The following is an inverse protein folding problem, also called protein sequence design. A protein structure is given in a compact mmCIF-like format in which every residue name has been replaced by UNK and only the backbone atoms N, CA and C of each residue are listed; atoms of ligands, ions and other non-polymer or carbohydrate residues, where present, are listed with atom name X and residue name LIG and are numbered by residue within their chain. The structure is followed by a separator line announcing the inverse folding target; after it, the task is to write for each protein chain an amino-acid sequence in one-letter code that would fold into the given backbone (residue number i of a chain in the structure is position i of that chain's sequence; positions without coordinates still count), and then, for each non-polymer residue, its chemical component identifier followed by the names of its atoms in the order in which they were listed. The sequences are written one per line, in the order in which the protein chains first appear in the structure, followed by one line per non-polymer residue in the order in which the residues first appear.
data_IF_144758969259
#
_entry.id   IF_144758969259
#
_cell.length_a   1.000
_cell.length_b   1.000
_cell.length_c   1.000
_cell.angle_alpha   90.00
_cell.angle_beta   90.00
_cell.angle_gamma   90.00
#
_symmetry.space_group_name_H-M   'P 1'
#
loop_
_entity.id
_entity.type
_entity.pdbx_description
1 polymer ?
#
# COMPACT_ATOMS: atom_id res chain seq x y z
N UNK A 1 2.69 -18.06 -14.77
CA UNK A 1 1.95 -17.64 -14.82
C UNK A 1 2.97 -16.17 -13.60
N UNK A 2 3.42 -15.32 -14.14
CA UNK A 2 3.10 -14.15 -12.85
C UNK A 2 2.44 -13.83 -12.38
N UNK A 3 1.75 -13.59 -11.26
CA UNK A 3 0.67 -12.82 -10.68
C UNK A 3 0.71 -11.94 -10.24
N UNK A 4 1.99 -11.33 -9.91
CA UNK A 4 2.48 -10.18 -9.43
C UNK A 4 2.74 -9.21 -10.04
N UNK A 5 2.39 -7.54 -9.76
CA UNK A 5 2.56 -6.67 -10.55
C UNK A 5 3.85 -6.28 -9.67
N UNK A 6 4.86 -5.81 -10.43
CA UNK A 6 5.79 -4.87 -10.08
C UNK A 6 5.65 -3.87 -10.29
N UNK A 7 5.86 -2.66 -8.75
CA UNK A 7 6.26 -1.51 -9.34
C UNK A 7 7.57 -0.83 -8.64
N UNK A 8 8.43 -0.31 -9.97
CA UNK A 8 9.57 -0.45 -9.31
C UNK A 8 9.64 1.44 -8.59
N UNK A 9 10.72 1.44 -7.90
CA UNK A 9 11.38 2.71 -7.04
C UNK A 9 10.19 3.35 -5.83
N UNK A 10 9.64 2.28 -5.11
CA UNK A 10 8.67 2.90 -4.47
C UNK A 10 9.43 2.46 -3.08
N UNK A 11 8.99 3.57 -2.29
CA UNK A 11 9.27 3.66 -1.24
C UNK A 11 8.40 3.18 -0.06
N UNK A 12 9.23 2.52 0.55
CA UNK A 12 9.08 1.36 2.22
C UNK A 12 9.16 2.10 2.63
N UNK A 13 8.41 2.52 3.88
CA UNK A 13 8.87 2.83 5.38
C UNK A 13 9.05 1.39 6.34
N UNK A 14 9.97 1.58 6.84
CA UNK A 14 10.53 0.08 7.70
C UNK A 14 10.24 0.40 9.26
N UNK A 15 9.46 0.19 10.01
CA UNK A 15 8.86 0.78 10.99
C UNK A 15 9.76 0.05 12.12
N UNK A 16 10.25 1.20 13.14
CA UNK A 16 11.34 0.54 14.09
C UNK A 16 10.99 1.14 15.51
N UNK A 17 9.11 1.02 15.57
CA UNK A 17 8.73 0.99 16.71
C UNK A 17 6.96 0.04 16.31
N UNK A 18 6.97 -0.49 16.99
CA UNK A 18 5.25 -1.12 16.91
C UNK A 18 4.85 -0.77 18.23
N UNK A 19 2.99 -0.05 18.29
CA UNK A 19 2.77 0.49 19.00
C UNK A 19 1.83 -1.00 19.69
N UNK A 20 1.48 -1.15 21.15
CA UNK A 20 0.88 -2.11 21.55
C UNK A 20 -0.43 -2.68 20.95
N UNK A 21 -1.25 -1.90 20.54
CA UNK A 21 -2.69 -2.03 19.36
C UNK A 21 -2.11 -3.10 18.82
N UNK A 22 -0.70 -3.17 18.01
CA UNK A 22 -0.83 -3.94 17.10
C UNK A 22 0.02 -5.03 17.23
N UNK A 23 0.01 -5.64 19.16
CA UNK A 23 0.50 -6.71 19.13
C UNK A 23 0.19 -7.91 18.85
N UNK A 24 -0.93 -8.31 18.69
CA UNK A 24 -1.63 -9.38 18.43
C UNK A 24 -2.81 -9.22 17.48
N UNK A 25 -2.06 -8.20 16.63
CA UNK A 25 -2.93 -8.30 14.78
C UNK A 25 -2.45 -9.64 13.69
N UNK A 26 -3.22 -10.28 13.33
CA UNK A 26 -2.41 -11.32 12.12
C UNK A 26 -2.17 -10.32 10.86
N UNK A 27 -1.56 -9.43 11.08
CA UNK A 27 -0.79 -8.54 9.49
C UNK A 27 0.59 -7.93 10.35
N UNK A 28 1.36 -7.99 9.24
CA UNK A 28 2.67 -7.23 9.38
C UNK A 28 3.11 -5.80 9.27
N UNK A 29 2.24 -5.40 8.75
CA UNK A 29 2.30 -3.86 8.21
C UNK A 29 1.19 -3.36 7.42
N UNK A 30 0.85 -2.25 7.24
CA UNK A 30 -0.24 -1.09 6.58
C UNK A 30 0.75 -0.84 5.24
N UNK A 31 -0.35 -1.06 4.05
CA UNK A 31 -0.42 -1.00 2.61
C UNK A 31 -1.25 0.80 2.38
N UNK A 32 -0.61 2.07 2.67
CA UNK A 32 -1.55 3.04 2.11
C UNK A 32 -2.06 3.10 0.89
N UNK A 33 -3.25 3.24 0.43
CA UNK A 33 -3.91 3.61 -1.14
C UNK A 33 -4.57 4.77 -0.76
N UNK A 34 -5.01 5.95 0.12
CA UNK A 34 -5.17 6.87 -0.33
C UNK A 34 -4.36 7.96 -1.01
N UNK A 35 -4.94 9.18 -1.13
CA UNK A 35 -4.51 10.56 -1.63
C UNK A 35 -3.07 10.54 -1.66
N UNK A 36 -1.69 10.50 -2.00
CA UNK A 36 -1.10 11.63 -1.12
C UNK A 36 -0.81 13.08 -0.83
N UNK A 37 -2.18 13.63 -0.65
CA UNK A 37 -2.31 14.93 -0.04
C UNK A 37 -2.34 14.78 1.33
N UNK A 38 -2.73 13.37 2.10
CA UNK A 38 -2.93 13.19 3.52
C UNK A 38 -2.14 12.30 3.77
N UNK A 39 -0.62 12.06 2.55
CA UNK A 39 0.16 11.47 3.51
C UNK A 39 1.13 12.23 4.05
N UNK A 40 2.08 11.30 5.36
CA UNK A 40 2.36 11.78 6.68
C UNK A 40 3.33 12.53 6.16
N UNK A 41 4.38 12.08 4.45
CA UNK A 41 4.97 12.82 4.23
C UNK A 41 4.94 13.01 2.81
N UNK A 42 4.82 14.26 2.15
CA UNK A 42 4.40 14.70 1.35
C UNK A 42 5.30 14.52 -0.26
N UNK A 43 6.42 14.16 0.20
CA UNK A 43 7.14 13.98 -0.85
C UNK A 43 7.79 12.27 -1.06
N UNK A 44 6.38 11.29 0.05
CA UNK A 44 6.70 10.12 -0.32
C UNK A 44 5.63 9.96 -1.43
N UNK A 45 5.83 9.33 -2.27
CA UNK A 45 4.36 8.38 -3.30
C UNK A 45 3.80 7.15 -3.01
N UNK A 46 2.26 7.04 -3.07
CA UNK A 46 1.89 6.16 -2.55
C UNK A 46 2.01 4.55 -3.12
N UNK A 47 2.52 3.74 -3.26
CA UNK A 47 2.68 2.59 -3.96
C UNK A 47 1.53 2.53 -5.66
N UNK A 48 0.21 3.00 -4.92
CA UNK A 48 -1.05 2.65 -6.27
C UNK A 48 -1.04 3.74 -7.14
N UNK A 49 -0.54 5.17 -6.87
CA UNK A 49 -0.21 5.83 -7.43
C UNK A 49 0.92 5.81 -7.94
N UNK A 50 2.38 5.56 -7.60
CA UNK A 50 3.37 5.15 -8.48
C UNK A 50 3.13 4.14 -9.63
N UNK A 51 2.16 3.49 -9.54
CA UNK A 51 1.90 2.03 -10.72
C UNK A 51 0.93 3.25 -11.46
N UNK A 52 0.42 3.94 -11.22
CA UNK A 52 -0.73 4.78 -12.25
C UNK A 52 -0.04 5.75 -13.05
N UNK A 53 1.47 6.36 -12.66
CA UNK A 53 2.20 7.20 -13.06
C UNK A 53 3.23 6.49 -14.00
N UNK A 54 3.53 5.54 -14.33
CA UNK A 54 4.04 4.32 -14.58
C UNK A 54 2.95 3.52 -15.62
N UNK A 55 2.07 3.82 -15.78
CA UNK A 55 0.82 3.56 -16.78
C UNK A 55 0.89 1.84 -16.51
N UNK A 56 0.73 1.49 -15.18
CA UNK A 56 0.53 -0.26 -15.06
C UNK A 56 -0.46 -0.26 -14.75
N UNK A 57 -1.10 0.35 -14.21
CA UNK A 57 -3.12 0.37 -13.72
C UNK A 57 -3.62 1.87 -14.02
N UNK A 58 -4.79 1.79 -14.39
CA UNK A 58 -6.15 2.63 -14.27
C UNK A 58 -5.48 2.93 -12.93
N UNK A 59 -6.03 4.47 -12.92
CA UNK A 59 -6.55 4.97 -11.66
C UNK A 59 -7.42 4.61 -10.17
N UNK A 60 -8.17 3.44 -10.88
CA UNK A 60 -9.39 2.98 -10.22
C UNK A 60 -9.15 1.68 -9.97
N UNK A 61 -9.23 1.37 -8.37
CA UNK A 61 -9.58 -0.44 -7.63
C UNK A 61 -10.78 -0.14 -7.23
N UNK A 62 -10.89 -1.64 -7.30
CA UNK A 62 -12.23 -2.19 -6.06
C UNK A 62 -11.60 -3.14 -5.48
N UNK A 63 -12.55 -3.42 -4.22
CA UNK A 63 -11.75 -4.47 -3.04
C UNK A 63 -12.82 -5.25 -3.47
N UNK A 64 -12.01 -6.72 -3.29
CA UNK A 64 -12.93 -7.56 -3.71
C UNK A 64 -13.01 -8.83 -1.70
N UNK A 65 -13.56 -8.08 -0.40
CA UNK A 65 -13.38 -8.87 0.36
C UNK A 65 -14.34 -9.91 0.87
N UNK A 66 -14.03 -11.67 0.62
CA UNK A 66 -14.74 -12.52 0.78
C UNK A 66 -15.08 -12.48 1.96
N UNK A 67 -16.20 -12.67 2.67
CA UNK A 67 -16.25 -13.61 3.94
C UNK A 67 -16.52 -14.78 3.64
N UNK A 68 -15.56 -15.35 4.46
CA UNK A 68 -15.31 -16.91 4.49
C UNK A 68 -16.16 -17.09 6.14
N UNK A 69 -16.73 -18.15 6.22
CA UNK A 69 -17.48 -18.31 7.15
C UNK A 69 -17.81 -20.15 7.06
#
# INVERSE_FOLDING_TARGET
MQDRLEVPDVAIGRATRISEMFRDVPFDGVLGLAFQSIATNTAIMPPFVHAHEFNLVDPIFTVHLRRVG
#
